data_IF_562982169907
#
_entry.id   IF_562982169907
#
_cell.length_a   1.000
_cell.length_b   1.000
_cell.length_c   1.000
_cell.angle_alpha   90.00
_cell.angle_beta   90.00
_cell.angle_gamma   90.00
#
_symmetry.space_group_name_H-M   'P 1'
#
loop_
_entity.id
_entity.type
_entity.pdbx_description
1 polymer ?
#
# COMPACT_ATOMS: atom_id res chain seq x y z
N UNK A 1 55.94 8.66 5.60
CA UNK A 1 54.58 8.15 5.75
C UNK A 1 54.37 7.99 4.58
N UNK A 2 53.84 6.98 3.47
CA UNK A 2 53.41 6.83 2.46
C UNK A 2 52.56 7.66 1.93
N UNK A 3 52.33 8.24 0.80
CA UNK A 3 51.37 8.97 0.01
C UNK A 3 49.69 8.14 0.30
N UNK A 4 50.11 6.59 0.94
CA UNK A 4 48.59 5.86 0.59
C UNK A 4 47.34 5.92 2.17
N UNK A 5 47.63 7.15 2.67
CA UNK A 5 46.87 7.28 3.17
C UNK A 5 45.65 8.40 3.25
N UNK A 6 45.35 8.91 1.86
CA UNK A 6 44.86 10.00 1.44
C UNK A 6 43.30 9.56 0.97
N UNK A 7 42.36 9.56 2.01
CA UNK A 7 40.90 8.69 1.58
C UNK A 7 40.25 9.83 0.65
N UNK A 8 39.58 9.27 -0.21
CA UNK A 8 38.67 10.21 -1.17
C UNK A 8 37.36 9.69 -0.68
N UNK A 9 36.95 10.97 0.54
CA UNK A 9 35.65 10.92 0.19
C UNK A 9 34.96 11.29 -0.52
N UNK A 10 35.06 11.83 -1.96
CA UNK A 10 34.10 11.74 -3.10
C UNK A 10 34.39 10.83 -3.33
N UNK A 11 35.03 9.58 -4.14
CA UNK A 11 34.65 8.30 -4.55
C UNK A 11 33.93 7.25 -3.20
N UNK A 12 34.20 7.41 -2.04
CA UNK A 12 33.64 6.69 -1.15
C UNK A 12 32.08 6.78 -1.22
N UNK A 13 31.69 8.35 -1.26
CA UNK A 13 30.51 8.90 -1.30
C UNK A 13 29.28 8.42 -2.70
N UNK A 14 30.50 8.48 -3.56
CA UNK A 14 29.42 7.82 -4.98
C UNK A 14 29.32 6.04 -4.57
N UNK A 15 30.39 5.36 -3.80
CA UNK A 15 30.50 4.29 -4.28
C UNK A 15 28.64 3.48 -3.22
N UNK A 16 29.06 4.16 -2.34
CA UNK A 16 28.04 4.29 -1.47
C UNK A 16 26.86 4.86 -1.54
N UNK A 17 26.54 5.65 -2.68
CA UNK A 17 24.85 5.90 -2.96
C UNK A 17 24.81 5.20 -4.27
N UNK A 18 25.95 4.57 -4.87
CA UNK A 18 25.49 3.25 -5.89
C UNK A 18 25.01 1.88 -4.86
N UNK A 19 25.93 2.04 -3.97
CA UNK A 19 25.59 0.43 -3.10
C UNK A 19 24.40 0.40 -2.28
N UNK A 20 23.58 1.85 -2.09
CA UNK A 20 22.14 2.03 -1.73
C UNK A 20 21.08 2.11 -1.86
N UNK A 21 21.17 2.42 -3.84
CA UNK A 21 20.37 2.43 -4.90
C UNK A 21 20.64 1.00 -5.34
N UNK A 22 20.99 -0.03 -5.20
CA UNK A 22 21.60 -1.49 -5.96
C UNK A 22 20.61 -2.14 -4.78
N UNK A 23 20.87 -1.71 -3.34
CA UNK A 23 20.06 -1.95 -2.20
C UNK A 23 18.38 -1.91 -2.26
N UNK A 24 18.02 -0.59 -2.56
CA UNK A 24 16.88 -0.45 -2.79
C UNK A 24 16.15 -1.40 -3.79
N UNK A 25 16.56 -1.01 -5.24
CA UNK A 25 16.42 -2.31 -6.26
C UNK A 25 16.11 -4.08 -5.94
N UNK A 26 17.04 -4.28 -5.09
CA UNK A 26 17.26 -5.87 -4.89
C UNK A 26 15.87 -5.65 -3.54
N UNK A 27 15.48 -4.99 -2.41
CA UNK A 27 14.47 -4.86 -1.80
C UNK A 27 13.12 -5.38 -2.75
N UNK A 28 12.83 -4.31 -3.80
CA UNK A 28 11.69 -4.42 -4.35
C UNK A 28 11.53 -5.52 -5.55
N UNK A 29 12.47 -6.00 -5.25
CA UNK A 29 12.49 -7.26 -6.55
C UNK A 29 12.06 -8.63 -5.62
N UNK A 30 12.73 -8.65 -4.33
CA UNK A 30 12.65 -9.41 -3.05
C UNK A 30 11.27 -9.14 -2.90
N UNK A 31 10.74 -8.01 -2.67
CA UNK A 31 8.92 -8.10 -2.03
C UNK A 31 8.56 -8.51 -3.45
N UNK A 32 8.62 -8.28 -4.26
CA UNK A 32 8.07 -8.73 -5.89
C UNK A 32 7.99 -10.72 -5.68
N UNK A 33 9.16 -11.33 -5.77
CA UNK A 33 9.13 -12.46 -5.39
C UNK A 33 8.28 -12.70 -3.75
N UNK A 34 8.49 -12.51 -2.89
CA UNK A 34 7.81 -12.90 -1.72
C UNK A 34 6.30 -12.60 -2.09
N UNK A 35 5.55 -11.80 -2.42
CA UNK A 35 4.51 -11.70 -3.10
C UNK A 35 4.12 -12.10 -4.51
N UNK A 36 4.46 -13.28 -5.04
CA UNK A 36 4.29 -13.76 -5.89
C UNK A 36 4.19 -15.01 -5.37
N UNK A 37 5.12 -15.64 -4.77
CA UNK A 37 5.28 -16.93 -4.23
C UNK A 37 4.05 -17.36 -3.50
N UNK A 38 3.77 -15.80 -2.60
CA UNK A 38 2.52 -16.01 -1.62
C UNK A 38 1.15 -16.27 -2.43
N UNK A 39 1.23 -15.55 -3.45
CA UNK A 39 0.03 -15.96 -4.48
C UNK A 39 0.51 -17.33 -5.14
N UNK A 40 1.39 -18.22 -4.74
CA UNK A 40 1.03 -19.54 -5.61
C UNK A 40 0.92 -19.17 -7.04
N UNK A 41 1.92 -18.31 -7.82
CA UNK A 41 1.87 -18.15 -8.95
C UNK A 41 2.38 -19.14 -10.25
N UNK A 42 2.10 -19.76 -11.27
CA UNK A 42 2.83 -19.59 -12.68
C UNK A 42 4.14 -19.59 -12.02
N UNK A 43 5.14 -20.09 -13.10
CA UNK A 43 6.54 -19.38 -13.39
C UNK A 43 6.71 -17.99 -13.87
N UNK A 44 6.03 -18.05 -14.90
CA UNK A 44 5.82 -17.56 -16.22
C UNK A 44 4.55 -15.87 -15.45
N UNK A 45 3.61 -16.44 -14.57
CA UNK A 45 3.72 -15.41 -13.64
C UNK A 45 4.08 -14.78 -12.63
N UNK A 46 5.35 -15.04 -12.40
CA UNK A 46 5.99 -15.25 -11.18
C UNK A 46 7.11 -14.34 -11.92
N UNK A 47 8.22 -14.75 -13.33
CA UNK A 47 8.51 -14.10 -13.67
C UNK A 47 7.95 -12.99 -14.20
N UNK A 48 7.07 -12.46 -14.95
CA UNK A 48 6.01 -11.48 -14.86
C UNK A 48 6.54 -9.86 -13.66
N UNK A 49 5.18 -10.86 -13.18
CA UNK A 49 5.00 -10.17 -11.38
C UNK A 49 6.94 -9.53 -10.75
N UNK A 50 8.05 -10.11 -10.89
CA UNK A 50 9.09 -9.94 -10.90
C UNK A 50 9.72 -8.65 -11.73
N UNK A 51 9.30 -8.86 -13.27
CA UNK A 51 10.42 -7.75 -14.24
C UNK A 51 9.57 -6.46 -14.04
N UNK A 52 7.79 -6.94 -13.73
CA UNK A 52 7.50 -5.40 -13.31
C UNK A 52 7.61 -4.68 -11.87
N UNK A 53 8.01 -5.11 -11.34
CA UNK A 53 8.49 -4.52 -9.76
C UNK A 53 9.00 -3.03 -10.08
N UNK A 54 9.70 -2.71 -10.91
CA UNK A 54 9.70 -1.53 -11.27
C UNK A 54 8.78 -0.33 -11.78
N UNK A 55 7.86 -0.56 -12.36
CA UNK A 55 7.22 0.05 -12.55
C UNK A 55 6.55 1.34 -11.47
N UNK A 56 6.08 2.71 -12.05
CA UNK A 56 5.76 3.39 -11.31
C UNK A 56 4.34 3.14 -10.97
N UNK A 57 3.04 3.36 -10.09
CA UNK A 57 1.94 3.78 -10.06
C UNK A 57 1.91 4.96 -11.12
N UNK A 58 0.51 4.97 -11.75
CA UNK A 58 0.21 5.89 -12.61
C UNK A 58 0.24 7.19 -12.08
N UNK A 59 0.55 8.55 -12.08
CA UNK A 59 0.40 9.65 -11.36
C UNK A 59 -0.90 10.13 -12.08
N UNK A 60 -1.82 10.85 -11.56
CA UNK A 60 -2.67 11.58 -12.17
C UNK A 60 -2.46 12.38 -13.49
N UNK A 61 -1.77 13.10 -13.32
CA UNK A 61 -1.08 13.87 -14.88
C UNK A 61 -0.92 12.52 -15.82
N UNK A 62 -0.82 11.06 -15.94
CA UNK A 62 -0.70 10.47 -16.89
C UNK A 62 -2.73 9.75 -17.06
N UNK A 63 -3.04 9.90 -16.17
CA UNK A 63 -4.14 9.60 -16.06
C UNK A 63 -5.22 10.43 -17.22
N UNK A 64 -5.15 11.70 -17.49
CA UNK A 64 -5.48 12.73 -17.79
C UNK A 64 -4.83 12.91 -19.45
N UNK A 65 -4.71 11.73 -20.17
CA UNK A 65 -4.19 11.86 -21.53
C UNK A 65 -5.53 11.55 -22.06
N UNK A 66 -5.92 12.96 -23.31
CA UNK A 66 -7.03 12.93 -24.02
C UNK A 66 -8.38 12.55 -23.52
N UNK A 67 -9.28 13.43 -24.31
CA UNK A 67 -10.34 12.91 -23.81
C UNK A 67 -10.72 12.07 -24.72
N UNK A 68 -11.15 10.59 -23.68
CA UNK A 68 -11.11 9.45 -24.48
C UNK A 68 -12.38 9.09 -25.30
N UNK A 69 -11.93 9.32 -26.21
CA UNK A 69 -13.17 9.29 -27.28
C UNK A 69 -14.23 8.09 -27.01
N UNK A 70 -13.62 7.45 -26.81
CA UNK A 70 -14.75 5.71 -26.40
C UNK A 70 -15.30 5.85 -24.75
N UNK A 71 -16.38 5.66 -24.80
CA UNK A 71 -16.97 5.54 -22.99
C UNK A 71 -15.85 4.12 -22.50
N UNK A 72 -15.85 3.62 -21.46
CA UNK A 72 -14.87 2.98 -21.00
C UNK A 72 -15.46 1.12 -21.11
N UNK A 73 -17.26 1.74 -21.21
CA UNK A 73 -18.27 0.64 -21.28
C UNK A 73 -18.95 1.10 -22.43
N UNK A 74 -18.71 -0.25 -23.41
CA UNK A 74 -19.37 -0.19 -24.95
C UNK A 74 -20.93 -0.08 -24.80
N UNK A 75 -21.50 -0.49 -23.44
CA UNK A 75 -22.80 -1.22 -23.28
C UNK A 75 -23.49 0.12 -22.17
N UNK A 76 -22.77 1.39 -22.22
CA UNK A 76 -22.82 2.49 -21.13
C UNK A 76 -23.61 3.49 -21.82
N UNK A 77 -25.08 3.42 -22.44
CA UNK A 77 -26.00 3.89 -23.46
C UNK A 77 -25.25 5.61 -23.08
N UNK A 78 -25.66 7.00 -23.48
CA UNK A 78 -25.41 7.91 -23.13
C UNK A 78 -27.27 8.78 -23.33
N UNK A 79 -27.68 8.27 -22.16
CA UNK A 79 -28.68 8.84 -21.99
C UNK A 79 -28.61 10.29 -21.81
N UNK A 80 -29.31 11.05 -22.94
CA UNK A 80 -29.84 12.51 -22.98
C UNK A 80 -30.72 12.42 -22.21
N UNK A 81 -31.38 12.30 -21.04
CA UNK A 81 -32.21 13.03 -20.60
C UNK A 81 -32.51 14.47 -20.55
N UNK A 82 -33.55 14.42 -21.30
CA UNK A 82 -33.92 15.51 -21.86
C UNK A 82 -35.22 15.85 -20.58
N UNK A 83 -34.48 16.43 -19.74
CA UNK A 83 -35.73 16.93 -18.35
C UNK A 83 -36.66 18.07 -19.27
N UNK A 84 -37.80 17.60 -19.28
CA UNK A 84 -39.16 18.28 -19.65
C UNK A 84 -40.21 17.65 -18.97
N UNK A 85 -40.65 18.13 -17.99
CA UNK A 85 -41.45 18.36 -17.05
C UNK A 85 -41.94 16.82 -16.29
N UNK A 86 -41.90 17.16 -14.79
CA UNK A 86 -42.91 17.21 -13.93
C UNK A 86 -43.70 15.68 -14.13
N UNK A 87 -43.07 14.75 -13.24
CA UNK A 87 -43.83 13.36 -12.71
C UNK A 87 -43.03 13.03 -11.48
N UNK A 88 -43.37 12.55 -10.41
CA UNK A 88 -42.90 11.96 -9.01
C UNK A 88 -42.33 10.53 -9.78
N UNK A 89 -40.84 10.54 -9.16
CA UNK A 89 -40.24 9.18 -9.00
C UNK A 89 -39.51 9.09 -7.55
N UNK A 90 -40.94 8.79 -7.06
CA UNK A 90 -39.97 7.66 -5.32
C UNK A 90 -39.48 6.28 -5.83
N UNK A 91 -38.05 6.04 -5.50
CA UNK A 91 -38.12 4.89 -5.20
C UNK A 91 -37.18 3.98 -6.48
N UNK A 92 -36.12 4.25 -6.63
CA UNK A 92 -35.00 3.09 -6.48
C UNK A 92 -34.12 2.79 -6.04
N UNK A 93 -34.12 2.65 -4.42
CA UNK A 93 -33.16 1.87 -3.42
C UNK A 93 -31.44 2.36 -3.86
N UNK A 94 -31.13 3.21 -3.34
CA UNK A 94 -29.54 3.34 -2.94
C UNK A 94 -29.00 2.32 -1.76
N UNK A 95 -28.40 1.35 -2.53
CA UNK A 95 -28.02 0.52 -1.80
C UNK A 95 -26.25 0.91 -1.38
N UNK A 96 -26.99 1.44 -0.19
CA UNK A 96 -25.53 1.72 0.90
C UNK A 96 -25.88 0.18 1.06
N UNK A 97 -23.99 0.70 1.22
CA UNK A 97 -22.89 -0.86 0.98
C UNK A 97 -22.24 -0.47 2.80
N UNK A 98 -23.32 -1.51 3.89
CA UNK A 98 -23.20 -1.63 4.93
C UNK A 98 -22.94 -3.04 5.57
N UNK A 99 -22.00 -3.35 5.17
CA UNK A 99 -21.45 -4.81 5.92
C UNK A 99 -19.96 -4.67 5.93
N UNK A 100 -19.05 -4.42 7.22
CA UNK A 100 -18.00 -5.23 7.78
C UNK A 100 -16.62 -5.23 6.67
N UNK A 101 -15.73 -4.22 6.66
CA UNK A 101 -14.66 -4.77 6.98
C UNK A 101 -14.43 -4.36 8.97
N UNK A 102 -13.65 -5.57 9.45
CA UNK A 102 -12.10 -5.16 9.72
C UNK A 102 -11.57 -6.99 9.69
N UNK A 103 -10.54 -6.84 9.61
CA UNK A 103 -8.95 -6.90 10.33
C UNK A 103 -7.96 -7.14 9.22
N UNK A 104 -7.20 -6.20 9.34
CA UNK A 104 -5.92 -6.86 9.30
C UNK A 104 -5.34 -7.13 10.35
N UNK A 105 -4.51 -8.22 10.15
CA UNK A 105 -3.57 -8.91 11.45
C UNK A 105 -2.57 -8.33 11.36
N UNK A 106 -1.98 -7.20 11.64
CA UNK A 106 -0.67 -6.88 12.40
C UNK A 106 -0.10 -7.27 13.25
N UNK A 107 0.93 -8.08 13.19
CA UNK A 107 1.14 -8.62 14.91
C UNK A 107 2.26 -7.73 15.03
N UNK A 108 3.01 -7.70 16.13
CA UNK A 108 3.34 -6.54 17.27
C UNK A 108 2.61 -4.87 17.27
N UNK A 109 2.16 -4.48 18.35
CA UNK A 109 3.66 -3.72 19.31
C UNK A 109 2.56 -3.80 20.53
N UNK A 110 3.94 -3.53 21.28
CA UNK A 110 3.33 -3.18 22.62
C UNK A 110 1.98 -3.73 23.85
N UNK A 111 2.39 -4.20 24.96
CA UNK A 111 1.54 -4.80 25.96
C UNK A 111 2.05 -3.21 26.49
N UNK A 112 1.23 -2.44 26.64
CA UNK A 112 0.78 -1.26 28.11
C UNK A 112 0.26 -1.66 28.90
N UNK A 113 1.12 -2.28 29.86
CA UNK A 113 0.07 -2.10 31.53
C UNK A 113 0.40 -1.43 32.01
N UNK A 114 -0.79 -1.09 31.91
CA UNK A 114 -1.57 -0.15 33.32
C UNK A 114 -1.33 0.20 34.33
N UNK A 115 -1.12 0.91 34.91
CA UNK A 115 -0.76 0.80 36.49
C UNK A 115 -2.11 0.07 37.18
N UNK A 116 -1.85 -0.52 38.05
CA UNK A 116 -2.28 -0.54 39.81
C UNK A 116 -1.99 -0.82 40.47
N UNK A 117 -0.82 -0.23 41.18
CA UNK A 117 -0.71 -0.06 42.16
C UNK A 117 -1.58 0.29 43.24
N UNK A 118 -2.01 -0.82 43.80
CA UNK A 118 -3.39 -0.11 44.87
C UNK A 118 -2.91 -1.01 45.99
N UNK A 119 -2.36 -0.20 47.04
CA UNK A 119 -1.72 -0.64 48.31
C UNK A 119 -3.01 -1.49 49.03
N UNK A 120 -2.98 -2.47 49.72
CA UNK A 120 -4.18 -3.16 50.52
C UNK A 120 -3.39 -4.10 51.25
N UNK A 121 -2.59 -4.32 51.58
CA UNK A 121 -1.97 -5.95 52.55
C UNK A 121 -1.20 -5.16 53.62
N UNK A 122 -2.46 -4.70 54.32
CA UNK A 122 -1.96 -3.93 56.26
C UNK A 122 -3.15 -4.13 56.73
N UNK A 123 -3.39 -4.86 57.95
CA UNK A 123 -5.13 -5.25 58.21
C UNK A 123 -5.64 -6.65 57.96
N UNK A 124 -5.23 -7.29 58.83
CA UNK A 124 -5.22 -8.00 60.29
C UNK A 124 -6.07 -7.54 61.09
N UNK A 125 -7.28 -8.84 60.54
CA UNK A 125 -8.16 -9.24 62.12
C UNK A 125 -8.90 -10.79 62.01
N UNK A 126 -7.98 -11.54 63.18
CA UNK A 126 -8.80 -11.47 64.17
C UNK A 126 -9.90 -12.15 64.08
N UNK A 127 -9.93 -13.35 64.92
CA UNK A 127 -11.26 -13.92 65.38
C UNK A 127 -11.50 -15.69 65.43
#
# INVERSE_FOLDING_TARGET
>A
MSQRDVIDFSALERELQVAVESERRHQRENDAKLRAVSQRASYDQFRDLVLACHMKPLEKKDKDSAPRKQPWNPVARSDQVVVSGSGLWTGVQFCVFSVLTPLISDSHTEQQGALQVHRSALFGISG
#
